data_IF_895230363128
#
_entry.id   IF_895230363128
#
_cell.length_a   1.000
_cell.length_b   1.000
_cell.length_c   1.000
_cell.angle_alpha   90.00
_cell.angle_beta   90.00
_cell.angle_gamma   90.00
#
_symmetry.space_group_name_H-M   'P 1'
#
loop_
_entity.id
_entity.type
_entity.pdbx_description
1 polymer ?
#
# COMPACT_ATOMS: atom_id res chain seq x y z
N UNK A 1 10.31 -4.04 -32.52
CA UNK A 1 10.71 -5.04 -31.40
C UNK A 1 11.74 -4.18 -30.41
N UNK A 2 11.96 -4.01 -29.45
CA UNK A 2 12.98 -3.77 -28.54
C UNK A 2 13.67 -5.13 -28.20
N UNK A 3 14.50 -5.71 -27.87
CA UNK A 3 15.14 -7.06 -27.60
C UNK A 3 14.70 -7.20 -26.15
N UNK A 4 14.51 -8.08 -26.08
CA UNK A 4 13.73 -8.89 -24.68
C UNK A 4 14.46 -9.20 -23.44
N UNK A 5 13.82 -8.82 -22.70
CA UNK A 5 15.06 -9.27 -21.29
C UNK A 5 15.90 -10.18 -20.45
N UNK A 6 17.14 -10.65 -20.54
CA UNK A 6 17.42 -11.37 -20.14
C UNK A 6 17.25 -11.98 -18.85
N UNK A 7 16.29 -12.39 -18.82
CA UNK A 7 15.74 -13.29 -17.51
C UNK A 7 16.06 -14.71 -17.37
N UNK A 8 16.70 -14.88 -16.60
CA UNK A 8 17.00 -16.27 -16.34
C UNK A 8 15.81 -17.66 -16.32
N UNK A 9 15.88 -18.55 -16.94
CA UNK A 9 14.63 -19.26 -17.20
C UNK A 9 14.19 -19.91 -15.70
N UNK A 10 14.39 -20.25 -15.03
CA UNK A 10 14.12 -20.55 -13.84
C UNK A 10 13.51 -19.22 -13.11
N UNK A 11 13.99 -18.56 -12.75
CA UNK A 11 13.18 -17.02 -12.40
C UNK A 11 11.87 -16.58 -13.10
N UNK A 12 12.41 -17.01 -14.43
CA UNK A 12 11.05 -16.83 -15.22
C UNK A 12 9.64 -17.39 -14.88
N UNK A 13 10.03 -18.67 -14.95
CA UNK A 13 8.89 -19.97 -14.33
C UNK A 13 8.39 -19.13 -12.78
N UNK A 14 9.23 -18.93 -12.12
CA UNK A 14 8.29 -18.35 -10.93
C UNK A 14 7.41 -17.09 -11.29
N UNK A 15 8.08 -15.61 -11.79
CA UNK A 15 7.62 -14.95 -12.61
C UNK A 15 6.49 -14.89 -13.35
N UNK A 16 6.21 -15.84 -13.74
CA UNK A 16 4.87 -16.28 -14.82
C UNK A 16 3.58 -16.64 -14.12
N UNK A 17 3.73 -17.00 -12.65
CA UNK A 17 2.81 -16.68 -11.75
C UNK A 17 1.79 -15.04 -11.08
N UNK A 18 2.86 -14.34 -11.69
CA UNK A 18 2.51 -13.03 -11.92
C UNK A 18 1.58 -12.81 -13.07
N UNK A 19 1.96 -13.00 -14.41
CA UNK A 19 1.42 -12.77 -15.24
C UNK A 19 0.13 -12.18 -15.37
N UNK A 20 -1.20 -13.10 -14.95
CA UNK A 20 -2.87 -12.43 -14.76
C UNK A 20 -2.27 -11.08 -14.27
N UNK A 21 -1.52 -10.39 -13.49
CA UNK A 21 -1.46 -9.27 -12.70
C UNK A 21 -1.47 -8.07 -13.70
N UNK A 22 -0.67 -8.36 -14.75
CA UNK A 22 -0.02 -7.45 -15.82
C UNK A 22 -0.33 -7.68 -17.56
N UNK A 23 -0.54 -6.71 -18.35
CA UNK A 23 -0.63 -6.89 -19.43
C UNK A 23 0.58 -7.38 -20.47
N UNK A 24 0.75 -7.81 -21.51
CA UNK A 24 1.94 -8.30 -22.27
C UNK A 24 3.00 -7.22 -21.84
N UNK A 25 3.41 -5.79 -22.54
CA UNK A 25 4.07 -5.50 -22.10
C UNK A 25 4.52 -4.68 -20.68
N UNK A 26 3.34 -5.32 -19.91
CA UNK A 26 3.88 -4.45 -17.93
C UNK A 26 4.52 -5.35 -17.56
N UNK A 27 3.99 -6.47 -17.99
CA UNK A 27 4.53 -8.11 -17.69
C UNK A 27 6.23 -8.30 -17.80
N UNK A 28 6.49 -8.19 -18.98
CA UNK A 28 7.81 -7.83 -19.73
C UNK A 28 8.80 -6.58 -18.56
N UNK A 29 8.31 -5.77 -18.80
CA UNK A 29 8.81 -4.62 -17.90
C UNK A 29 9.24 -4.95 -16.64
N UNK A 30 8.09 -5.56 -15.80
CA UNK A 30 8.19 -6.18 -14.80
C UNK A 30 9.58 -7.51 -14.46
N UNK A 31 9.26 -8.05 -15.03
CA UNK A 31 10.14 -9.05 -15.46
C UNK A 31 11.83 -8.77 -15.47
N UNK A 32 11.95 -7.15 -16.33
CA UNK A 32 13.30 -7.49 -16.70
C UNK A 32 13.39 -6.16 -15.13
N UNK A 33 12.71 -5.69 -14.32
CA UNK A 33 12.99 -4.65 -13.61
C UNK A 33 13.26 -5.68 -11.99
N UNK A 34 12.42 -6.78 -12.10
CA UNK A 34 12.70 -7.76 -10.51
C UNK A 34 14.73 -8.44 -10.99
N UNK A 35 14.29 -8.72 -12.41
CA UNK A 35 16.06 -9.24 -12.76
C UNK A 35 16.83 -8.51 -12.10
N UNK A 36 16.71 -7.24 -12.80
CA UNK A 36 18.22 -5.76 -12.29
C UNK A 36 17.72 -5.86 -10.91
N UNK A 37 16.42 -5.73 -10.05
CA UNK A 37 16.79 -5.68 -8.50
C UNK A 37 17.88 -6.61 -7.38
N UNK A 38 17.00 -8.03 -8.59
CA UNK A 38 17.67 -9.36 -7.67
C UNK A 38 19.32 -8.85 -8.17
N UNK A 39 20.17 -8.47 -9.02
CA UNK A 39 21.45 -8.68 -9.70
C UNK A 39 21.60 -7.39 -8.91
N UNK A 40 21.11 -5.78 -8.87
CA UNK A 40 21.49 -4.60 -8.24
C UNK A 40 21.11 -4.89 -6.91
N UNK A 41 22.68 -5.31 -6.41
CA UNK A 41 22.47 -5.51 -4.41
C UNK A 41 22.40 -4.20 -4.24
N UNK A 42 22.66 -3.29 -4.92
CA UNK A 42 23.36 -1.71 -3.85
C UNK A 42 21.74 -0.95 -4.40
N UNK A 43 22.07 0.05 -4.40
CA UNK A 43 20.98 1.35 -4.90
C UNK A 43 19.88 0.80 -5.62
N UNK A 44 18.92 0.55 -4.42
CA UNK A 44 17.47 -0.03 -5.29
C UNK A 44 16.65 0.65 -6.51
N UNK A 45 17.32 1.82 -6.91
CA UNK A 45 16.82 2.56 -7.73
C UNK A 45 16.33 1.99 -9.03
N UNK A 46 15.01 3.00 -9.87
CA UNK A 46 14.51 2.48 -11.06
C UNK A 46 15.64 2.25 -12.21
N UNK A 47 16.48 3.04 -12.27
CA UNK A 47 17.83 3.45 -12.74
C UNK A 47 18.70 2.16 -12.78
N UNK A 48 19.31 2.08 -11.27
CA UNK A 48 19.76 1.28 -11.06
C UNK A 48 19.45 -0.55 -11.16
N UNK A 49 17.64 -0.86 -11.56
CA UNK A 49 17.03 -1.96 -11.86
C UNK A 49 17.67 -1.81 -13.36
N UNK A 50 17.28 -1.16 -14.38
CA UNK A 50 17.54 -1.26 -15.59
C UNK A 50 19.06 -1.49 -15.91
N UNK A 51 19.95 -0.71 -14.72
CA UNK A 51 21.44 -1.30 -15.10
C UNK A 51 21.49 -2.79 -14.61
N UNK A 52 21.27 -3.15 -13.58
CA UNK A 52 21.22 -4.80 -13.28
C UNK A 52 20.51 -5.83 -14.29
N UNK A 53 19.65 -4.97 -15.08
CA UNK A 53 19.06 -6.06 -16.01
C UNK A 53 19.75 -5.83 -17.68
N UNK A 54 20.98 -4.96 -17.38
CA UNK A 54 21.50 -4.81 -18.95
C UNK A 54 20.94 -3.79 -19.79
N UNK A 55 19.76 -3.39 -19.55
CA UNK A 55 19.09 -2.30 -20.53
C UNK A 55 18.76 -0.86 -20.41
N UNK A 56 19.81 -0.42 -19.90
CA UNK A 56 20.18 0.89 -19.84
C UNK A 56 20.21 1.63 -21.22
N UNK A 57 21.08 0.82 -22.19
CA UNK A 57 21.16 1.55 -23.50
C UNK A 57 19.78 1.19 -24.83
N UNK A 58 19.30 -0.17 -24.06
CA UNK A 58 18.36 -0.61 -24.90
C UNK A 58 16.81 0.00 -24.59
N UNK A 59 16.22 0.39 -23.51
CA UNK A 59 15.23 0.90 -23.16
C UNK A 59 15.25 2.07 -22.76
N UNK A 60 14.41 3.18 -23.20
CA UNK A 60 13.92 4.30 -22.66
C UNK A 60 13.78 4.17 -21.23
N UNK A 61 14.71 5.30 -20.16
CA UNK A 61 14.28 5.04 -18.24
C UNK A 61 12.73 5.71 -18.29
N UNK A 62 12.33 6.61 -19.38
CA UNK A 62 11.03 6.76 -18.80
C UNK A 62 9.83 5.42 -18.81
N UNK A 63 10.14 4.44 -19.81
CA UNK A 63 9.59 2.89 -19.45
C UNK A 63 9.27 2.58 -18.02
N UNK A 64 10.52 2.54 -17.70
CA UNK A 64 10.09 1.88 -15.92
C UNK A 64 9.73 2.75 -15.01
N UNK A 65 9.70 4.02 -15.12
CA UNK A 65 8.95 4.83 -14.02
C UNK A 65 7.53 4.81 -15.48
N UNK A 66 7.48 4.94 -15.96
CA UNK A 66 6.16 4.31 -16.31
C UNK A 66 4.93 3.27 -15.83
N UNK A 67 6.10 2.26 -15.93
CA UNK A 67 5.90 1.13 -15.21
C UNK A 67 4.73 0.92 -13.75
N UNK A 68 5.43 1.94 -12.70
CA UNK A 68 5.54 2.37 -11.68
C UNK A 68 4.17 3.39 -11.35
N UNK A 69 4.37 4.47 -12.62
CA UNK A 69 3.59 5.70 -12.49
C UNK A 69 1.49 5.33 -13.15
N UNK A 70 2.13 4.55 -13.93
CA UNK A 70 0.56 4.79 -15.33
C UNK A 70 0.49 3.31 -15.69
N UNK A 71 0.91 2.28 -15.89
CA UNK A 71 0.56 1.07 -16.17
C UNK A 71 0.10 0.35 -14.59
N UNK A 72 -0.96 -0.48 -16.09
CA UNK A 72 -1.99 -1.16 -15.43
C UNK A 72 -1.60 -2.71 -14.50
N UNK A 73 -1.22 -2.50 -13.67
CA UNK A 73 -1.22 -3.39 -12.61
C UNK A 73 -1.93 -3.21 -11.35
N UNK A 74 -2.16 -4.10 -10.12
CA UNK A 74 -2.11 -3.73 -8.70
C UNK A 74 -1.25 -4.68 -7.68
N UNK A 75 -0.64 -3.33 -6.56
CA UNK A 75 0.27 -4.77 -5.96
C UNK A 75 -0.45 -4.98 -5.20
N UNK A 76 -1.69 -5.40 -4.59
CA UNK A 76 -2.32 -6.06 -3.78
C UNK A 76 -2.60 -7.15 -5.12
N UNK A 77 -3.19 -7.22 -5.97
CA UNK A 77 -3.56 -8.65 -7.16
C UNK A 77 -1.91 -9.13 -7.22
N UNK A 78 -0.63 -8.39 -6.95
CA UNK A 78 0.48 -8.93 -6.91
C UNK A 78 1.03 -9.47 -6.01
N UNK A 79 0.62 -8.93 -4.84
CA UNK A 79 1.01 -9.09 -3.14
C UNK A 79 0.51 -11.05 -3.18
N UNK A 80 -1.32 -10.78 -3.81
CA UNK A 80 -1.93 -12.10 -3.67
C UNK A 80 -1.36 -12.78 -4.06
N UNK A 81 -1.20 -13.20 -5.50
CA UNK A 81 -0.48 -14.04 -6.26
C UNK A 81 1.17 -14.47 -5.93
N UNK A 82 1.60 -13.73 -5.53
CA UNK A 82 3.11 -14.39 -4.48
C UNK A 82 2.61 -15.01 -3.44
N UNK A 83 1.75 -14.50 -2.64
CA UNK A 83 1.28 -15.22 -1.44
C UNK A 83 0.63 -16.83 -1.31
N UNK A 84 -0.13 -16.76 -2.59
CA UNK A 84 -0.44 -18.27 -3.42
C UNK A 84 0.36 -18.93 -3.27
N UNK A 85 1.37 -18.40 -4.54
CA UNK A 85 2.95 -18.96 -4.94
C UNK A 85 3.09 -19.62 -3.49
N UNK A 86 3.98 -18.80 -2.21
CA UNK A 86 4.22 -18.93 -1.37
C UNK A 86 3.55 -20.45 -0.66
N UNK A 87 2.32 -20.28 0.27
CA UNK A 87 1.66 -21.31 0.31
C UNK A 87 1.53 -22.65 -0.01
N UNK A 88 1.39 -22.75 -1.30
CA UNK A 88 1.16 -23.81 -2.38
C UNK A 88 2.73 -24.30 -2.62
N UNK A 89 3.53 -23.83 -2.07
CA UNK A 89 5.09 -24.42 -2.00
C UNK A 89 5.52 -24.62 -0.91
N UNK A 90 5.09 -24.23 0.67
CA UNK A 90 6.24 -24.09 1.45
C UNK A 90 4.89 -24.28 2.66
N UNK A 91 3.58 -24.04 2.55
CA UNK A 91 2.86 -25.06 3.53
C UNK A 91 2.48 -26.08 3.56
N UNK A 92 2.89 -26.58 4.90
CA UNK A 92 2.10 -28.34 4.36
C UNK A 92 0.74 -28.39 4.52
N UNK A 93 0.79 -29.39 3.76
CA UNK A 93 -1.04 -29.41 3.28
C UNK A 93 -1.95 -29.24 4.45
N UNK A 94 -1.77 -29.85 5.88
CA UNK A 94 -2.67 -29.69 7.18
C UNK A 94 -1.80 -28.61 8.01
N UNK A 95 -1.00 -27.88 7.67
CA UNK A 95 -0.80 -27.09 8.30
C UNK A 95 -1.56 -25.67 8.35
N UNK A 96 -1.84 -24.84 9.54
CA UNK A 96 -2.18 -23.48 9.95
C UNK A 96 -1.42 -22.05 9.17
N UNK A 97 -1.51 -21.45 8.66
CA UNK A 97 -1.01 -20.51 8.31
C UNK A 97 -1.10 -19.08 9.02
N UNK A 98 0.24 -19.18 9.67
CA UNK A 98 0.30 -18.20 10.42
C UNK A 98 0.80 -16.39 9.10
N UNK A 99 0.23 -15.78 10.14
CA UNK A 99 0.38 -13.84 9.52
C UNK A 99 0.58 -13.81 10.98
N UNK A 100 2.09 -12.41 10.14
CA UNK A 100 2.54 -11.75 11.09
C UNK A 100 1.96 -10.33 10.45
N UNK A 101 0.99 -9.51 11.55
CA UNK A 101 0.87 -8.14 10.45
C UNK A 101 1.51 -6.74 11.32
N UNK A 102 2.51 -5.58 10.66
CA UNK A 102 3.48 -5.00 11.35
C UNK A 102 2.58 -3.54 10.58
N UNK A 103 2.90 -2.81 11.38
CA UNK A 103 2.82 -1.30 10.75
C UNK A 103 4.26 -0.82 10.72
N UNK A 104 4.55 -0.01 9.69
CA UNK A 104 5.63 0.30 9.37
C UNK A 104 5.69 1.99 8.68
N UNK A 105 5.90 2.86 9.60
CA UNK A 105 6.69 4.14 8.80
C UNK A 105 7.53 4.52 8.53
N UNK A 106 7.30 4.69 7.02
CA UNK A 106 7.85 5.00 6.32
C UNK A 106 8.03 6.50 6.06
N UNK A 107 9.66 6.73 6.22
CA UNK A 107 9.65 8.49 6.64
C UNK A 107 10.38 9.56 5.57
N UNK A 108 9.29 9.46 3.87
CA UNK A 108 9.50 9.78 3.52
C UNK A 108 8.43 11.17 3.29
N UNK A 109 8.96 11.99 2.53
CA UNK A 109 8.66 13.65 2.71
C UNK A 109 7.94 14.10 1.49
N UNK A 110 6.98 15.10 1.46
CA UNK A 110 6.42 15.28 0.23
C UNK A 110 5.49 15.96 -0.35
N UNK A 111 5.22 16.79 -1.57
CA UNK A 111 3.78 17.07 -1.67
C UNK A 111 2.97 15.95 -2.30
N UNK A 112 3.74 14.71 -2.83
CA UNK A 112 3.13 13.71 -3.47
C UNK A 112 3.26 12.42 -2.38
N UNK A 113 3.37 12.79 -1.68
CA UNK A 113 3.71 11.28 -0.77
C UNK A 113 2.07 11.26 -0.30
N UNK A 114 1.74 10.33 -0.93
CA UNK A 114 -0.18 9.95 -0.22
C UNK A 114 0.28 9.25 1.13
N UNK A 115 -0.79 9.91 2.17
CA UNK A 115 -1.20 9.26 3.64
C UNK A 115 0.52 10.34 4.69
N UNK A 116 1.07 11.04 4.12
CA UNK A 116 2.31 11.45 4.85
C UNK A 116 1.60 12.49 6.28
N UNK A 117 1.34 11.83 7.18
CA UNK A 117 1.20 12.60 8.14
C UNK A 117 2.25 12.61 9.68
N UNK A 118 1.78 13.50 10.67
CA UNK A 118 2.37 12.89 11.80
C UNK A 118 1.86 11.60 12.49
N UNK A 119 2.28 10.28 12.62
CA UNK A 119 2.25 9.67 13.17
C UNK A 119 3.06 8.72 14.43
N UNK A 120 2.69 7.70 14.83
CA UNK A 120 3.11 7.20 16.18
C UNK A 120 4.72 6.25 15.38
N UNK A 121 5.34 6.08 16.23
CA UNK A 121 6.88 5.52 15.46
C UNK A 121 7.43 4.96 16.62
N UNK A 122 7.37 4.18 17.05
CA UNK A 122 7.74 2.80 18.15
C UNK A 122 9.81 2.80 18.08
N UNK A 123 10.03 3.35 16.91
CA UNK A 123 11.70 3.46 16.89
C UNK A 123 11.72 4.58 17.26
N UNK A 124 10.87 5.97 16.99
CA UNK A 124 11.67 7.17 17.49
C UNK A 124 12.34 7.29 18.74
N UNK A 125 13.39 7.98 18.61
CA UNK A 125 14.18 8.28 19.75
C UNK A 125 13.59 9.37 20.98
N UNK A 126 12.51 10.30 20.17
CA UNK A 126 11.87 11.29 21.45
C UNK A 126 10.73 10.90 22.36
N UNK A 127 10.49 11.52 23.14
CA UNK A 127 9.70 11.30 24.24
C UNK A 127 8.27 10.71 23.75
N UNK A 128 7.48 11.52 22.79
CA UNK A 128 6.18 11.42 21.87
C UNK A 128 6.34 10.65 20.86
N UNK A 129 7.58 9.49 20.77
CA UNK A 129 7.50 8.43 19.90
C UNK A 129 6.54 9.10 18.64
N UNK A 130 6.65 10.09 17.63
CA UNK A 130 6.20 10.58 16.60
C UNK A 130 7.00 10.28 15.82
N UNK A 131 6.86 10.18 14.21
CA UNK A 131 7.44 10.42 13.27
C UNK A 131 6.65 10.84 11.95
N UNK A 132 6.98 11.64 11.04
CA UNK A 132 6.49 12.55 9.86
C UNK A 132 6.62 11.28 8.93
N UNK A 133 5.56 10.77 8.20
CA UNK A 133 6.02 10.00 6.85
C UNK A 133 4.49 9.65 6.70
N UNK A 134 4.38 8.01 5.87
CA UNK A 134 3.29 7.51 5.56
C UNK A 134 3.61 6.13 6.26
N UNK A 135 2.52 5.23 6.96
CA UNK A 135 2.50 4.50 7.62
C UNK A 135 2.07 3.02 6.84
N UNK A 136 2.80 2.30 6.40
CA UNK A 136 2.45 0.90 5.77
C UNK A 136 1.69 -0.32 6.43
N UNK A 137 0.73 -1.07 6.39
CA UNK A 137 0.57 -1.82 7.13
C UNK A 137 1.17 -3.11 6.09
N UNK A 138 2.23 -3.88 6.66
CA UNK A 138 2.84 -5.22 5.98
C UNK A 138 2.53 -6.46 6.50
N UNK A 139 1.76 -7.25 5.65
CA UNK A 139 1.60 -8.43 6.00
C UNK A 139 2.73 -9.27 5.76
N UNK A 140 3.12 -10.41 6.31
CA UNK A 140 4.04 -11.43 6.66
C UNK A 140 3.99 -12.58 6.66
N UNK A 141 3.83 -14.04 5.60
CA UNK A 141 3.43 -15.19 5.87
C UNK A 141 5.09 -15.66 6.87
N UNK A 142 4.28 -16.53 7.96
CA UNK A 142 5.34 -17.41 8.30
C UNK A 142 5.44 -18.43 8.40
N UNK A 143 6.29 -18.81 7.50
CA UNK A 143 6.79 -20.42 6.61
C UNK A 143 7.76 -21.28 7.52
N UNK A 144 7.29 -22.30 7.92
CA UNK A 144 8.63 -23.16 8.25
C UNK A 144 8.93 -23.58 7.33
N UNK A 145 10.57 -23.54 7.14
CA UNK A 145 11.15 -24.08 6.10
C UNK A 145 12.14 -25.55 6.79
N UNK A 146 12.09 -26.57 5.98
CA UNK A 146 12.68 -27.40 6.50
C UNK A 146 14.15 -27.91 6.97
N UNK A 147 14.86 -27.09 6.36
CA UNK A 147 16.48 -26.00 6.38
C UNK A 147 16.50 -25.06 7.59
N UNK A 148 15.55 -24.67 8.50
CA UNK A 148 15.77 -23.86 9.30
C UNK A 148 14.99 -23.87 10.65
N UNK A 149 15.92 -23.38 11.88
CA UNK A 149 15.08 -23.93 12.76
C UNK A 149 14.27 -22.80 13.52
N UNK A 150 13.60 -21.47 12.38
CA UNK A 150 12.97 -20.95 12.50
C UNK A 150 12.02 -20.56 11.84
N UNK A 151 11.30 -20.22 11.61
CA UNK A 151 10.10 -19.68 10.55
C UNK A 151 10.75 -18.75 9.98
N UNK A 152 10.86 -18.32 8.72
CA UNK A 152 11.21 -17.17 7.98
C UNK A 152 9.85 -16.35 7.99
N UNK A 153 10.31 -15.19 8.23
CA UNK A 153 8.78 -14.35 7.32
C UNK A 153 8.76 -13.89 5.81
N UNK A 154 8.33 -14.23 5.19
CA UNK A 154 8.14 -13.53 3.43
C UNK A 154 6.99 -12.75 3.69
N UNK A 155 7.46 -11.26 2.53
CA UNK A 155 6.63 -10.95 2.23
C UNK A 155 5.30 -11.13 1.33
N UNK A 156 3.80 -10.63 2.02
CA UNK A 156 3.03 -11.19 1.09
C UNK A 156 2.28 -9.78 0.52
N UNK A 157 2.15 -9.01 1.41
CA UNK A 157 1.48 -7.41 0.96
C UNK A 157 1.85 -6.26 1.43
N UNK A 158 2.29 -5.17 1.40
CA UNK A 158 2.02 -4.02 1.65
C UNK A 158 1.00 -2.66 1.15
N UNK A 159 0.53 -2.58 2.49
CA UNK A 159 -1.02 -1.10 2.11
C UNK A 159 -0.51 0.00 2.77
N UNK A 160 -1.52 1.54 2.38
CA UNK A 160 -1.10 1.84 3.11
C UNK A 160 -2.32 2.23 4.37
N UNK A 161 -1.74 2.30 5.85
CA UNK A 161 -2.72 1.97 6.99
C UNK A 161 -3.73 2.91 6.95
N UNK A 162 -4.04 3.58 6.02
CA UNK A 162 -5.21 5.04 6.20
C UNK A 162 -5.58 4.57 4.85
N UNK A 163 -7.16 4.50 4.70
CA UNK A 163 -8.36 4.25 3.20
C UNK A 163 -8.60 5.96 3.91
N UNK A 164 -9.05 6.54 2.57
CA UNK A 164 -9.54 7.94 3.05
C UNK A 164 -10.88 8.09 3.23
N UNK A 165 -11.18 8.70 4.23
CA UNK A 165 -12.25 9.29 3.97
C UNK A 165 -12.43 10.48 3.72
N UNK A 166 -13.62 10.08 2.63
CA UNK A 166 -13.78 11.36 1.76
C UNK A 166 -14.07 12.41 2.43
N UNK A 167 -13.37 13.38 2.54
CA UNK A 167 -13.93 14.64 3.49
C UNK A 167 -14.59 15.31 2.17
N UNK A 168 -15.91 15.29 1.89
CA UNK A 168 -16.95 16.10 0.98
C UNK A 168 -16.15 17.07 1.15
N UNK A 169 -15.64 18.17 0.26
CA UNK A 169 -15.71 19.30 0.02
C UNK A 169 -17.32 20.02 0.13
N UNK A 170 -18.22 20.45 1.34
CA UNK A 170 -18.86 21.10 1.53
C UNK A 170 -18.20 22.15 1.94
N UNK A 171 -17.12 22.97 1.09
CA UNK A 171 -17.18 24.29 1.33
C UNK A 171 -18.60 24.99 1.26
N UNK A 172 -19.10 24.88 2.26
CA UNK A 172 -19.97 26.00 2.51
C UNK A 172 -19.80 27.41 1.99
N UNK A 173 -19.91 27.71 0.85
CA UNK A 173 -19.74 29.11 0.62
C UNK A 173 -20.28 30.23 1.48
N UNK A 174 -20.05 30.99 2.72
CA UNK A 174 -20.39 31.73 3.36
C UNK A 174 -20.94 32.96 2.85
N UNK A 175 -21.55 33.45 2.89
CA UNK A 175 -22.00 35.14 1.91
C UNK A 175 -21.09 35.82 2.55
N UNK A 176 -20.16 36.05 1.67
CA UNK A 176 -19.42 37.80 1.70
C UNK A 176 -20.08 38.32 2.15
N UNK A 177 -19.80 39.28 3.09
CA UNK A 177 -20.74 40.06 3.86
C UNK A 177 -20.04 41.66 3.39
N UNK A 178 -19.77 42.68 2.44
CA UNK A 178 -19.51 43.69 1.66
C UNK A 178 -20.03 44.84 2.90
N UNK A 179 -19.66 45.25 3.54
CA UNK A 179 -19.90 46.69 3.90
C UNK A 179 -18.80 47.29 5.51
N UNK A 180 -18.12 48.30 5.14
CA UNK A 180 -17.46 48.93 5.57
C UNK A 180 -18.73 50.41 5.97
N UNK A 181 -18.51 50.72 6.92
CA UNK A 181 -18.74 52.11 7.44
C UNK A 181 -18.97 52.38 9.05
N UNK A 182 -18.46 53.29 10.08
CA UNK A 182 -18.67 53.03 11.24
C UNK A 182 -20.03 54.07 12.12
N UNK A 183 -20.44 54.07 13.02
CA UNK A 183 -20.86 54.60 14.13
C UNK A 183 -21.67 54.32 15.04
N UNK A 184 -21.81 54.40 16.47
CA UNK A 184 -22.88 54.46 17.46
C UNK A 184 -22.87 53.65 18.38
N UNK A 185 -23.20 54.15 19.49
CA UNK A 185 -22.99 53.57 20.89
C UNK A 185 -24.45 52.89 21.12
N UNK A 186 -24.28 51.56 21.92
CA UNK A 186 -25.10 51.07 23.26
C UNK A 186 -25.24 50.55 23.67
N UNK A 187 -25.04 49.93 24.59
CA UNK A 187 -25.50 49.23 25.58
C UNK A 187 -26.61 47.91 25.67
N UNK A 188 -26.63 46.59 26.10
CA UNK A 188 -27.42 45.65 27.10
C UNK A 188 -28.23 44.94 26.39
N UNK A 189 -27.93 43.50 27.22
CA UNK A 189 -29.27 42.20 27.35
C UNK A 189 -28.71 41.07 26.58
N UNK A 190 -28.36 39.96 27.56
CA UNK A 190 -28.48 38.49 27.72
C UNK A 190 -30.11 38.00 28.05
N UNK A 191 -30.60 37.31 27.38
CA UNK A 191 -30.56 35.86 27.70
C UNK A 191 -31.19 34.99 26.83
N UNK A 192 -30.48 33.60 27.28
CA UNK A 192 -31.12 32.23 27.13
C UNK A 192 -30.94 31.04 26.29
N UNK A 193 -30.57 30.17 26.71
CA UNK A 193 -30.97 28.70 26.10
C UNK A 193 -31.76 28.27 24.95
N UNK A 194 -31.71 27.10 24.38
CA UNK A 194 -32.23 26.37 23.50
C UNK A 194 -30.91 25.12 23.24
N UNK A 195 -31.96 23.92 23.82
CA UNK A 195 -31.40 22.67 23.45
C UNK A 195 -32.50 22.01 22.86
N UNK A 196 -31.52 21.50 21.35
CA UNK A 196 -32.11 20.65 20.91
C UNK A 196 -31.28 19.80 19.98
N UNK A 197 -31.25 18.28 20.82
CA UNK A 197 -31.63 16.95 20.22
C UNK A 197 -31.00 15.99 18.90
N UNK A 198 -30.49 15.08 19.35
CA UNK A 198 -30.09 14.50 18.13
C UNK A 198 -31.15 14.14 17.25
N UNK A 199 -31.10 13.66 15.99
CA UNK A 199 -31.91 12.56 14.89
C UNK A 199 -30.45 12.01 14.37
N UNK A 200 -30.65 10.87 14.56
CA UNK A 200 -29.45 9.52 13.71
C UNK A 200 -30.73 9.28 12.51
N UNK A 201 -30.21 9.25 11.52
CA UNK A 201 -30.62 9.20 10.33
C UNK A 201 -30.32 7.99 10.04
N UNK A 202 -30.94 6.37 9.51
CA UNK A 202 -30.16 5.94 8.79
C UNK A 202 -30.25 5.69 7.46
N UNK A 203 -28.74 5.80 7.00
CA UNK A 203 -28.75 5.91 5.34
C UNK A 203 -28.21 5.34 4.39
N UNK A 204 -29.20 4.11 3.66
CA UNK A 204 -28.72 3.87 2.49
C UNK A 204 -27.49 2.84 2.32
N UNK A 205 -27.11 1.53 2.00
CA UNK A 205 -26.55 0.82 1.23
C UNK A 205 -26.13 1.49 0.35
N UNK A 206 -24.80 1.56 -0.16
CA UNK A 206 -24.28 1.88 -1.41
C UNK A 206 -23.24 1.06 -2.16
N UNK A 207 -23.43 0.20 -2.98
CA UNK A 207 -22.46 -0.78 -3.61
C UNK A 207 -21.24 -0.54 -3.44
N UNK A 208 -20.31 -1.47 -3.11
CA UNK A 208 -18.72 -0.90 -3.20
C UNK A 208 -18.61 -2.07 -3.96
N UNK A 209 -17.75 -2.14 -4.93
CA UNK A 209 -16.89 -3.18 -5.99
C UNK A 209 -16.02 -3.37 -5.53
N UNK A 210 -16.02 -3.81 -4.63
CA UNK A 210 -15.39 -5.05 -3.76
C UNK A 210 -15.76 -6.29 -4.08
N UNK A 211 -15.36 -7.36 -5.19
CA UNK A 211 -15.37 -7.98 -5.62
C UNK A 211 -15.45 -9.46 -4.40
N UNK A 212 -17.25 -9.84 -4.28
CA UNK A 212 -18.21 -10.96 -3.42
C UNK A 212 -16.89 -11.99 -3.40
N UNK A 213 -15.80 -12.36 -2.02
CA UNK A 213 -15.08 -13.25 -1.57
C UNK A 213 -16.08 -14.94 -2.43
N UNK A 214 -15.34 -15.24 -3.32
CA UNK A 214 -14.91 -16.30 -3.68
C UNK A 214 -15.15 -16.82 -2.82
N UNK A 215 -15.92 -18.39 -2.22
CA UNK A 215 -15.71 -18.85 -1.26
C UNK A 215 -15.06 -20.20 -1.38
N UNK A 216 -13.26 -20.03 -0.91
CA UNK A 216 -12.28 -20.95 -1.07
C UNK A 216 -12.90 -21.49 0.56
N UNK A 217 -13.40 -22.69 0.38
CA UNK A 217 -13.61 -23.71 1.47
C UNK A 217 -12.38 -24.98 2.06
N UNK A 218 -11.31 -23.33 2.57
CA UNK A 218 -10.29 -24.04 2.98
C UNK A 218 -10.08 -23.95 4.56
N UNK A 219 -9.75 -24.36 5.38
CA UNK A 219 -9.37 -24.66 6.92
C UNK A 219 -8.70 -23.43 7.42
N UNK A 220 -8.86 -22.09 6.79
CA UNK A 220 -7.61 -20.97 6.90
C UNK A 220 -7.63 -20.33 8.29
N UNK A 221 -7.50 -21.37 8.96
CA UNK A 221 -6.78 -20.44 10.74
C UNK A 221 -5.35 -19.62 10.41
N UNK A 222 -6.07 -18.38 10.24
CA UNK A 222 -5.09 -17.11 10.58
C UNK A 222 -4.86 -16.71 12.10
N UNK A 223 -3.94 -17.16 12.82
CA UNK A 223 -3.47 -16.66 14.05
C UNK A 223 -2.09 -15.44 13.62
N UNK A 224 -3.43 -13.86 14.38
CA UNK A 224 -2.32 -12.52 14.12
C UNK A 224 -1.18 -12.74 15.20
N UNK A 225 0.26 -12.87 14.75
CA UNK A 225 1.00 -12.74 15.70
C UNK A 225 1.49 -10.90 15.77
N UNK A 226 0.78 -10.18 16.60
CA UNK A 226 1.43 -8.83 17.23
C UNK A 226 2.52 -9.08 18.39
N UNK A 227 4.02 -8.52 18.00
CA UNK A 227 4.76 -8.06 18.87
C UNK A 227 6.06 -8.51 18.48
N UNK A 228 6.49 -7.46 17.98
CA UNK A 228 7.90 -7.13 17.68
C UNK A 228 8.37 -5.57 17.90
#
# INVERSE_FOLDING_TARGET
MLPGPAVPPSLLTLLQVARPCFTAPSFRTFAALVTGLIVQQRRRTVVGMLLGAGLTRLWPHDRAHYFFAKARWSPDQLGLALARLIVERLLPEDAALDVAVDDTLFKQRGRNVYGAAWQHDGCATGAKKTGFGNNWVVLGLLMPLPYLHRPVCLPAHPGPAVAPERRDEQSGAGPRDDRHAPGGLSRTTVPHRGRLSSHTRAGAATDSPYIAPSRYEGNLRARVVSGW
#
